data_IF_326587985140
#
_entry.id   IF_326587985140
#
_cell.length_a   1.000
_cell.length_b   1.000
_cell.length_c   1.000
_cell.angle_alpha   90.00
_cell.angle_beta   90.00
_cell.angle_gamma   90.00
#
_symmetry.space_group_name_H-M   'P 1'
#
loop_
_entity.id
_entity.type
_entity.pdbx_description
1 polymer ?
#
# COMPACT_ATOMS: atom_id res chain seq x y z
N UNK A 1 -14.52 0.52 -14.30
CA UNK A 1 -13.10 -0.12 -12.81
C UNK A 1 -13.69 -1.28 -12.49
N UNK A 2 -13.67 -2.42 -13.01
CA UNK A 2 -13.91 -3.89 -12.65
C UNK A 2 -12.96 -4.61 -11.47
N UNK A 3 -11.97 -3.77 -11.56
CA UNK A 3 -10.28 -4.62 -10.89
C UNK A 3 -11.29 -4.22 -9.16
N UNK A 4 -11.49 -3.28 -8.95
CA UNK A 4 -12.02 -2.64 -7.69
C UNK A 4 -13.47 -2.90 -7.17
N UNK A 5 -14.29 -3.75 -7.85
CA UNK A 5 -15.74 -3.05 -7.68
C UNK A 5 -15.82 -3.75 -6.37
N UNK A 6 -15.36 -5.07 -6.13
CA UNK A 6 -15.71 -6.03 -4.53
C UNK A 6 -15.50 -5.39 -3.47
N UNK A 7 -13.77 -4.91 -3.52
CA UNK A 7 -13.22 -4.41 -2.52
C UNK A 7 -14.22 -2.69 -2.10
N UNK A 8 -14.41 -1.90 -3.56
CA UNK A 8 -15.20 -0.73 -3.25
C UNK A 8 -16.81 -1.41 -2.49
N UNK A 9 -17.25 -2.13 -2.51
CA UNK A 9 -18.03 -2.45 -1.83
C UNK A 9 -18.08 -2.79 -0.07
N UNK A 10 -16.97 -3.56 -0.28
CA UNK A 10 -16.37 -3.88 1.35
C UNK A 10 -16.00 -2.95 1.90
N UNK A 11 -15.46 -1.49 1.37
CA UNK A 11 -14.75 -0.96 2.28
C UNK A 11 -15.73 0.91 2.26
N UNK A 12 -17.29 0.68 1.58
CA UNK A 12 -18.05 1.13 1.51
C UNK A 12 -17.75 2.65 0.88
N UNK A 13 -18.45 3.67 1.33
CA UNK A 13 -18.06 4.96 0.55
C UNK A 13 -16.93 5.74 1.16
N UNK A 14 -16.57 5.72 2.20
CA UNK A 14 -15.50 6.53 3.05
C UNK A 14 -14.26 5.73 2.87
N UNK A 15 -14.13 4.24 2.72
CA UNK A 15 -12.96 3.47 2.65
C UNK A 15 -11.96 4.27 1.53
N UNK A 16 -10.93 3.38 1.53
CA UNK A 16 -9.72 4.03 0.70
C UNK A 16 -10.02 3.25 -0.71
N UNK A 17 -9.81 4.05 -1.70
CA UNK A 17 -9.99 4.15 -2.98
C UNK A 17 -8.79 3.98 -3.66
N UNK A 18 -8.15 2.67 -4.37
CA UNK A 18 -7.47 3.06 -4.85
C UNK A 18 -7.42 2.65 -6.63
N UNK A 19 -8.30 1.99 -6.71
CA UNK A 19 -8.66 2.31 -8.46
C UNK A 19 -8.39 1.49 -8.94
N UNK A 20 -7.55 1.45 -10.40
CA UNK A 20 -6.53 1.00 -10.88
C UNK A 20 -4.73 0.50 -10.13
N UNK A 21 -4.67 1.18 -8.95
CA UNK A 21 -3.07 1.65 -8.73
C UNK A 21 -2.61 0.48 -8.18
N UNK A 22 -3.32 -1.23 -7.77
CA UNK A 22 -3.03 -2.26 -7.40
C UNK A 22 -3.88 -2.73 -6.53
N UNK A 23 -3.78 -3.96 -5.42
CA UNK A 23 -5.05 -4.35 -5.04
C UNK A 23 -5.24 -4.02 -4.02
N UNK A 24 -6.80 -3.54 -3.51
CA UNK A 24 -6.88 -3.03 -2.44
C UNK A 24 -7.45 -4.08 -1.24
N UNK A 25 -6.96 -3.72 -0.27
CA UNK A 25 -7.35 -4.75 1.23
C UNK A 25 -6.77 -3.88 1.98
N UNK A 26 -7.87 -2.97 2.22
CA UNK A 26 -8.14 -1.85 2.92
C UNK A 26 -9.05 -1.96 3.85
N UNK A 27 -9.36 -2.60 4.16
CA UNK A 27 -10.60 -2.99 5.29
C UNK A 27 -11.21 -1.91 6.01
N UNK A 28 -12.50 -1.42 6.24
CA UNK A 28 -12.94 -0.40 6.84
C UNK A 28 -13.21 -0.03 8.16
N UNK A 29 -11.81 -0.78 8.95
CA UNK A 29 -11.34 -0.57 10.56
C UNK A 29 -11.39 0.55 10.82
N UNK A 30 -11.66 0.62 12.09
CA UNK A 30 -11.88 2.13 12.52
C UNK A 30 -10.38 2.59 12.89
N UNK A 31 -10.01 3.73 13.28
CA UNK A 31 -8.64 4.03 13.08
C UNK A 31 -7.49 3.65 14.20
N UNK A 32 -8.58 3.74 15.61
CA UNK A 32 -7.73 2.83 17.18
C UNK A 32 -7.62 1.40 16.58
N UNK A 33 -8.44 0.86 15.69
CA UNK A 33 -8.22 -0.90 15.55
C UNK A 33 -6.68 -0.48 14.57
N UNK A 34 -6.58 0.35 13.53
CA UNK A 34 -5.75 0.24 12.65
C UNK A 34 -4.40 0.80 13.44
N UNK A 35 -4.18 1.55 14.40
CA UNK A 35 -3.01 1.77 15.47
C UNK A 35 -3.11 0.17 16.60
N UNK A 36 -4.10 -0.18 16.94
CA UNK A 36 -3.54 -1.58 17.31
C UNK A 36 -3.11 -2.82 16.71
N UNK A 37 -3.64 -2.68 15.37
CA UNK A 37 -2.60 -3.40 14.59
C UNK A 37 -1.40 -3.22 13.86
N UNK A 38 -1.04 -1.58 13.82
CA UNK A 38 0.45 -1.64 13.66
C UNK A 38 1.48 -1.65 15.27
N UNK A 39 0.71 -1.19 16.09
CA UNK A 39 2.05 -1.75 17.23
C UNK A 39 2.32 -3.36 17.50
N UNK A 40 1.12 -4.10 17.14
CA UNK A 40 1.53 -5.64 16.86
C UNK A 40 1.90 -6.03 16.56
N UNK A 41 2.22 -5.20 14.73
CA UNK A 41 2.93 -5.58 13.65
C UNK A 41 4.43 -5.22 14.20
N UNK A 42 4.53 -4.10 14.88
CA UNK A 42 6.08 -3.56 15.07
C UNK A 42 6.20 -4.15 16.13
N UNK A 43 5.29 -4.41 16.95
CA UNK A 43 6.01 -5.44 18.28
C UNK A 43 6.65 -6.69 17.98
N UNK A 44 6.22 -8.04 16.52
CA UNK A 44 6.25 -8.73 16.22
C UNK A 44 7.91 -9.08 15.55
N UNK A 45 8.00 -7.34 14.21
CA UNK A 45 9.58 -7.43 13.80
C UNK A 45 10.30 -6.82 14.71
N UNK A 46 10.22 -6.36 16.02
CA UNK A 46 10.81 -5.78 17.13
C UNK A 46 11.73 -7.32 17.76
N UNK A 47 10.46 -7.54 18.26
CA UNK A 47 11.07 -8.89 18.70
C UNK A 47 11.57 -9.82 17.97
N UNK A 48 12.01 -10.00 16.54
CA UNK A 48 12.34 -11.03 15.75
C UNK A 48 13.62 -10.03 14.98
N UNK A 49 13.89 -8.89 15.57
CA UNK A 49 15.32 -8.26 15.51
C UNK A 49 14.70 -7.07 14.13
N UNK A 50 14.16 -7.28 13.56
CA UNK A 50 13.33 -6.64 11.92
C UNK A 50 13.38 -4.84 12.66
N UNK A 51 14.50 -4.08 12.06
CA UNK A 51 13.98 -2.75 12.87
C UNK A 51 14.13 -1.88 11.84
N UNK A 52 13.87 -2.30 10.58
CA UNK A 52 13.76 -1.22 9.57
C UNK A 52 12.92 -1.92 8.36
N UNK A 53 11.73 -1.03 8.00
CA UNK A 53 10.71 -1.57 6.83
C UNK A 53 10.36 -0.63 5.88
N UNK A 54 10.39 -1.03 4.46
CA UNK A 54 9.94 -0.37 3.49
C UNK A 54 8.44 -0.92 3.30
N UNK A 55 7.37 -0.08 3.67
CA UNK A 55 5.83 -0.17 3.63
C UNK A 55 5.76 0.17 2.21
N UNK A 56 5.32 -0.73 1.39
CA UNK A 56 5.24 -0.29 -0.15
C UNK A 56 3.67 -0.28 -1.04
N UNK A 57 2.78 -0.40 0.45
CA UNK A 57 1.13 -0.10 0.15
C UNK A 57 0.43 0.82 0.99
N UNK A 58 1.20 1.97 1.04
CA UNK A 58 1.06 3.54 2.30
C UNK A 58 -0.11 4.01 1.41
N UNK A 59 -1.76 4.53 1.90
CA UNK A 59 -2.40 4.91 1.39
C UNK A 59 -2.63 6.53 2.87
N UNK A 60 -3.19 7.34 2.52
CA UNK A 60 -3.95 8.05 3.30
C UNK A 60 -4.49 7.53 4.90
N UNK A 61 -4.74 6.15 4.92
CA UNK A 61 -4.85 5.63 5.84
C UNK A 61 -3.84 5.21 6.60
N UNK A 62 -3.14 4.82 6.19
CA UNK A 62 -1.57 4.08 6.95
C UNK A 62 -0.94 5.20 7.37
N UNK A 63 -0.82 5.85 6.33
CA UNK A 63 -0.05 7.36 6.72
C UNK A 63 -0.24 8.22 7.81
N UNK A 64 -1.48 8.14 8.35
CA UNK A 64 -2.43 8.87 9.47
C UNK A 64 -2.13 8.05 10.51
N UNK A 65 -2.14 7.15 10.05
CA UNK A 65 -1.95 5.81 11.71
C UNK A 65 -0.07 5.69 11.72
N UNK A 66 0.73 6.06 11.16
CA UNK A 66 2.18 6.40 11.29
C UNK A 66 2.36 7.57 12.02
N UNK A 67 1.92 8.74 11.29
CA UNK A 67 1.78 10.15 12.17
C UNK A 67 1.13 9.81 13.56
N UNK A 68 0.03 9.65 13.84
CA UNK A 68 -0.14 9.66 14.69
C UNK A 68 0.54 8.22 16.36
N UNK A 69 1.41 7.62 15.75
CA UNK A 69 2.46 6.74 16.11
C UNK A 69 3.73 7.57 16.56
N UNK A 70 3.77 8.41 15.60
CA UNK A 70 5.29 9.48 15.87
C UNK A 70 4.62 10.67 16.85
N UNK A 71 3.45 10.87 16.64
CA UNK A 71 3.60 12.33 17.55
C UNK A 71 3.61 11.58 18.69
N UNK A 72 2.74 10.26 19.12
CA UNK A 72 2.97 10.18 20.81
C UNK A 72 4.05 9.21 20.84
N UNK A 73 5.22 9.54 20.51
CA UNK A 73 6.53 8.94 20.38
C UNK A 73 5.97 7.43 20.33
N UNK A 74 5.62 6.18 19.71
CA UNK A 74 5.19 4.92 19.89
C UNK A 74 5.49 4.26 18.86
N UNK A 75 5.74 5.19 17.51
CA UNK A 75 6.51 4.27 16.50
C UNK A 75 8.53 4.26 17.11
N UNK A 76 8.54 2.84 17.29
CA UNK A 76 9.96 2.45 17.84
C UNK A 76 10.91 1.97 16.10
N UNK A 77 10.07 1.52 15.08
CA UNK A 77 10.73 1.07 13.87
C UNK A 77 10.74 2.09 13.17
N UNK A 78 11.79 1.71 12.22
CA UNK A 78 12.19 2.92 11.03
C UNK A 78 11.40 2.59 9.97
N UNK A 79 10.68 3.34 9.15
CA UNK A 79 9.55 3.13 8.05
C UNK A 79 10.10 4.19 7.08
N UNK A 80 10.29 3.33 5.97
CA UNK A 80 10.52 4.15 4.81
C UNK A 80 9.31 3.34 3.58
N UNK A 81 8.32 4.80 4.16
CA UNK A 81 7.03 4.74 3.41
C UNK A 81 7.08 5.09 1.67
N UNK A 82 6.44 4.00 0.97
CA UNK A 82 6.16 4.49 -0.60
C UNK A 82 4.14 4.58 -0.56
N UNK A 83 4.06 5.31 -1.07
CA UNK A 83 2.84 6.24 -1.57
C UNK A 83 2.29 5.15 -2.08
N UNK A 84 1.22 4.89 -2.55
CA UNK A 84 0.79 4.04 -3.51
C UNK A 84 0.30 4.76 -4.77
N UNK A 85 0.57 4.81 -6.10
CA UNK A 85 0.11 5.63 -7.11
C UNK A 85 -0.76 6.46 -7.11
N UNK A 86 -1.77 6.03 -6.65
CA UNK A 86 -3.16 6.28 -6.30
C UNK A 86 -3.16 8.05 -5.93
N UNK A 87 -1.78 7.79 -5.06
CA UNK A 87 -1.61 9.05 -4.29
C UNK A 87 -0.53 10.35 -5.44
N UNK A 88 -0.38 9.92 -6.66
CA UNK A 88 0.73 10.54 -7.16
C UNK A 88 0.76 11.84 -7.61
N UNK A 89 -0.66 12.25 -7.98
CA UNK A 89 -0.49 13.56 -8.33
C UNK A 89 -0.49 14.31 -6.76
N UNK A 90 -1.10 14.46 -5.83
CA UNK A 90 -0.57 14.70 -4.38
C UNK A 90 0.70 15.26 -4.02
N UNK A 91 1.44 13.77 -4.55
CA UNK A 91 2.77 13.74 -4.45
C UNK A 91 4.27 14.55 -4.86
N UNK A 92 3.87 14.56 -6.52
CA UNK A 92 3.56 15.79 -7.03
C UNK A 92 3.62 16.96 -7.53
N UNK A 93 2.24 17.71 -6.77
CA UNK A 93 1.96 19.00 -6.25
C UNK A 93 2.66 18.83 -5.08
N UNK A 94 3.19 18.73 -3.98
CA UNK A 94 3.69 19.02 -2.86
C UNK A 94 5.28 19.22 -3.16
N UNK A 95 5.58 18.44 -4.07
CA UNK A 95 6.90 18.79 -4.67
C UNK A 95 8.00 18.24 -3.84
N UNK A 96 7.60 16.90 -3.75
CA UNK A 96 8.71 15.75 -3.42
C UNK A 96 9.39 15.26 -4.56
N UNK A 97 10.98 15.76 -3.86
CA UNK A 97 11.72 15.38 -4.76
C UNK A 97 12.71 14.10 -4.31
N UNK A 98 13.10 13.64 -2.95
CA UNK A 98 13.46 13.03 -2.36
C UNK A 98 12.90 11.82 -0.80
N UNK A 99 13.60 11.65 -0.45
CA UNK A 99 12.83 11.32 1.00
C UNK A 99 12.70 12.36 2.19
N UNK A 100 11.76 12.64 2.45
CA UNK A 100 10.81 13.46 3.58
C UNK A 100 10.96 12.99 4.70
N UNK A 101 11.61 13.32 5.89
CA UNK A 101 10.44 13.18 7.40
C UNK A 101 11.90 13.16 8.01
N UNK A 102 11.45 12.11 8.85
CA UNK A 102 12.17 12.21 10.33
C UNK A 102 13.32 10.77 10.76
N UNK A 103 14.19 10.57 11.97
CA UNK A 103 14.52 9.50 12.04
C UNK A 103 13.98 8.14 11.81
N UNK A 104 12.69 8.02 11.84
CA UNK A 104 11.98 6.89 12.35
C UNK A 104 10.88 6.86 11.26
N UNK A 105 10.15 7.69 10.64
CA UNK A 105 9.81 7.75 9.68
C UNK A 105 9.90 8.66 8.30
N UNK A 106 10.16 8.27 7.41
CA UNK A 106 10.45 8.95 5.79
C UNK A 106 9.22 8.71 4.82
N UNK A 107 8.95 9.56 4.17
CA UNK A 107 8.06 9.17 1.99
C UNK A 107 9.52 8.87 2.16
N UNK A 108 9.39 7.72 1.50
CA UNK A 108 10.91 7.73 0.55
C UNK A 108 10.83 7.33 -0.98
N UNK A 109 8.97 7.03 -1.10
CA UNK A 109 9.17 7.33 -2.81
C UNK A 109 7.41 6.99 -3.10
N UNK A 110 6.98 6.21 -4.42
CA UNK A 110 6.19 6.12 -4.78
C UNK A 110 5.90 4.70 -5.32
N UNK A 111 4.85 3.49 -4.68
CA UNK A 111 4.77 2.34 -5.29
C UNK A 111 3.82 2.16 -6.54
N UNK A 112 4.42 1.91 -7.94
CA UNK A 112 3.73 1.16 -8.84
C UNK A 112 3.09 -0.09 -8.75
N UNK A 113 2.04 -0.67 -9.44
CA UNK A 113 1.74 -1.89 -9.58
C UNK A 113 1.74 -1.98 -10.98
N UNK A 114 2.19 -2.96 -11.91
CA UNK A 114 2.39 -3.15 -13.28
C UNK A 114 0.82 -4.48 -13.63
N UNK A 115 1.03 -5.70 -12.94
CA UNK A 115 0.40 -6.50 -12.81
C UNK A 115 -0.44 -6.92 -11.56
N UNK A 116 -1.24 -8.10 -11.63
CA UNK A 116 -1.66 -8.75 -10.54
C UNK A 116 -0.51 -9.70 -9.96
N UNK A 117 -0.89 -11.28 -9.75
CA UNK A 117 -0.27 -12.17 -9.04
C UNK A 117 -0.66 -13.65 -9.78
N UNK A 118 0.79 -14.48 -9.85
CA UNK A 118 0.84 -15.94 -10.29
C UNK A 118 -0.56 -16.78 -9.93
N UNK A 119 -0.65 -16.43 -8.47
CA UNK A 119 -1.61 -17.94 -8.08
C UNK A 119 -2.83 -17.17 -8.14
N UNK A 120 -3.55 -16.02 -8.75
CA UNK A 120 -4.29 -15.61 -9.30
C UNK A 120 -4.46 -14.81 -10.07
N UNK A 121 -3.85 -15.94 -11.44
CA UNK A 121 -3.93 -15.76 -12.55
C UNK A 121 -4.35 -14.72 -12.86
N UNK A 122 -3.54 -13.25 -12.72
CA UNK A 122 -3.71 -11.91 -12.94
C UNK A 122 -2.27 -11.27 -13.28
N UNK A 123 -1.28 -12.07 -12.99
CA UNK A 123 -0.19 -11.45 -13.64
C UNK A 123 0.19 -11.56 -14.88
N UNK A 124 1.00 -10.67 -15.88
CA UNK A 124 0.56 -10.16 -17.15
C UNK A 124 1.80 -11.35 -17.87
N UNK A 125 1.14 -12.06 -19.02
CA UNK A 125 2.10 -13.01 -19.88
C UNK A 125 1.59 -12.81 -21.44
N UNK A 126 2.31 -11.99 -22.46
CA UNK A 126 1.32 -11.45 -23.66
C UNK A 126 1.67 -13.14 -24.06
N UNK A 127 1.76 -13.78 -24.01
CA UNK A 127 1.84 -15.63 -24.76
C UNK A 127 0.86 -16.13 -23.66
N UNK A 128 0.49 -15.86 -23.21
CA UNK A 128 -0.88 -16.61 -22.20
C UNK A 128 0.05 -17.72 -21.15
N UNK A 129 -0.51 -18.16 -19.97
CA UNK A 129 -0.43 -19.02 -19.40
C UNK A 129 0.04 -20.66 -19.78
N UNK A 130 0.56 -20.83 -19.38
CA UNK A 130 0.99 -22.69 -19.67
C UNK A 130 0.53 -23.08 -19.22
N UNK A 131 -0.50 -23.80 -20.14
CA UNK A 131 -1.73 -25.00 -20.63
C UNK A 131 -3.12 -23.83 -20.53
N UNK A 132 -3.26 -22.53 -20.12
CA UNK A 132 -4.18 -21.63 -20.78
C UNK A 132 -4.05 -20.63 -21.55
N UNK A 133 -3.38 -20.66 -22.88
CA UNK A 133 -2.57 -19.52 -23.70
C UNK A 133 -3.76 -18.46 -23.85
N UNK A 134 -5.27 -18.70 -23.78
CA UNK A 134 -6.03 -17.68 -24.10
C UNK A 134 -6.27 -16.76 -22.77
N UNK A 135 -5.41 -16.84 -21.14
CA UNK A 135 -5.70 -16.63 -20.20
C UNK A 135 -4.31 -15.55 -20.49
N UNK A 136 -4.24 -14.15 -20.47
CA UNK A 136 -2.77 -13.18 -20.61
C UNK A 136 -2.75 -12.58 -19.10
N UNK A 137 -3.83 -12.78 -18.26
CA UNK A 137 -4.00 -12.03 -16.96
C UNK A 137 -4.05 -10.30 -17.08
N UNK A 138 -3.80 -9.38 -16.59
CA UNK A 138 -4.49 -8.24 -16.35
C UNK A 138 -3.24 -7.66 -15.96
N UNK A 139 -3.30 -6.05 -16.88
CA UNK A 139 -2.20 -4.95 -16.13
C UNK A 139 -3.23 -4.01 -15.33
N UNK A 140 -2.63 -2.81 -14.59
CA UNK A 140 -3.00 -2.24 -14.17
C UNK A 140 -3.03 -0.81 -14.52
N UNK A 141 -1.82 -0.55 -15.38
CA UNK A 141 -1.92 0.50 -16.35
C UNK A 141 -2.16 0.41 -17.45
N UNK A 142 -2.52 0.82 -18.66
CA UNK A 142 -2.46 1.01 -20.16
C UNK A 142 -0.94 1.21 -20.61
N UNK A 143 -0.38 1.14 -21.32
CA UNK A 143 0.89 0.50 -21.81
C UNK A 143 0.89 1.89 -22.89
#
# INVERSE_FOLDING_TARGET
ELSDAACNVLTGLHGVKVGHHGPNFHLGDEPAEHIRQLLHAQRVFLENGVTTVGDAQVSKREFATYQALTESDELKMRVSMYFLSHLLDEVIELGFTGPFGNAFLSAAGVKLYADGTLGGWTAYFPEGYVGDPCRTGQLYHDP
#
